data_IF_955378683636
#
_entry.id   IF_955378683636
#
_cell.length_a   1.000
_cell.length_b   1.000
_cell.length_c   1.000
_cell.angle_alpha   90.00
_cell.angle_beta   90.00
_cell.angle_gamma   90.00
#
_symmetry.space_group_name_H-M   'P 1'
#
loop_
_entity.id
_entity.type
_entity.pdbx_description
1 polymer ?
#
# COMPACT_ATOMS: atom_id res chain seq x y z
N UNK A 1 0.13 -15.33 63.36
CA UNK A 1 -0.42 -16.91 63.11
C UNK A 1 -0.77 -16.40 61.45
N UNK A 2 -1.67 -15.78 61.21
CA UNK A 2 -2.30 -14.94 59.73
C UNK A 2 -1.00 -15.04 58.96
N UNK A 3 -0.48 -13.89 59.51
CA UNK A 3 0.63 -13.02 58.72
C UNK A 3 1.01 -13.76 58.03
N UNK A 4 1.95 -15.08 58.56
CA UNK A 4 2.96 -16.18 58.08
C UNK A 4 2.23 -16.65 56.54
N UNK A 5 0.88 -16.85 56.88
CA UNK A 5 0.30 -17.55 55.74
C UNK A 5 0.32 -16.59 54.64
N UNK A 6 0.06 -15.26 54.81
CA UNK A 6 -0.18 -14.65 54.02
C UNK A 6 1.19 -14.01 53.30
N UNK A 7 2.53 -14.33 53.51
CA UNK A 7 3.78 -14.51 52.92
C UNK A 7 4.44 -15.40 52.08
N UNK A 8 3.73 -16.44 52.30
CA UNK A 8 3.98 -17.86 51.29
C UNK A 8 3.19 -17.63 50.42
N UNK A 9 1.78 -17.27 49.93
CA UNK A 9 1.08 -17.32 49.00
C UNK A 9 1.58 -16.45 48.32
N UNK A 10 1.68 -15.34 48.78
CA UNK A 10 2.51 -14.02 47.92
C UNK A 10 3.66 -14.43 47.18
N UNK A 11 4.63 -15.55 47.72
CA UNK A 11 6.08 -15.15 47.22
C UNK A 11 5.34 -16.56 45.88
N UNK A 12 4.42 -17.42 46.30
CA UNK A 12 4.03 -18.60 45.08
C UNK A 12 3.18 -17.76 43.99
N UNK A 13 2.19 -16.51 44.80
CA UNK A 13 1.17 -15.94 43.75
C UNK A 13 2.25 -15.17 42.68
N UNK A 14 4.02 -14.84 43.44
CA UNK A 14 4.84 -13.84 42.58
C UNK A 14 5.40 -14.81 41.43
N UNK A 15 5.95 -16.11 41.93
CA UNK A 15 6.70 -17.10 40.65
C UNK A 15 5.40 -17.51 39.27
N UNK A 16 4.30 -17.71 40.32
CA UNK A 16 3.41 -17.97 38.89
C UNK A 16 3.30 -16.68 37.74
N UNK A 17 3.01 -15.39 38.71
CA UNK A 17 3.01 -14.58 37.71
C UNK A 17 4.07 -13.82 36.81
N UNK A 18 5.26 -14.25 37.32
CA UNK A 18 6.57 -14.71 36.34
C UNK A 18 6.28 -15.62 35.32
N UNK A 19 6.23 -16.51 35.58
CA UNK A 19 6.25 -17.73 34.69
C UNK A 19 4.72 -16.90 33.44
N UNK A 20 3.80 -16.19 34.02
CA UNK A 20 2.37 -16.13 32.95
C UNK A 20 3.33 -15.10 32.42
N UNK A 21 4.02 -13.78 32.87
CA UNK A 21 4.41 -12.85 32.32
C UNK A 21 5.22 -13.47 30.94
N UNK A 22 6.16 -14.12 31.46
CA UNK A 22 6.98 -14.55 30.08
C UNK A 22 6.35 -15.33 28.97
N UNK A 23 5.34 -15.98 29.33
CA UNK A 23 4.42 -17.01 28.01
C UNK A 23 3.09 -15.83 27.72
N UNK A 24 3.22 -14.72 28.41
CA UNK A 24 2.29 -13.16 27.74
C UNK A 24 3.08 -12.45 27.23
N UNK A 25 4.42 -12.32 27.01
CA UNK A 25 5.69 -11.87 26.06
C UNK A 25 5.64 -12.18 25.18
N UNK A 26 5.86 -13.85 25.21
CA UNK A 26 6.42 -14.55 23.57
C UNK A 26 5.22 -14.42 23.04
N UNK A 27 3.51 -14.69 23.29
CA UNK A 27 2.37 -14.53 22.65
C UNK A 27 2.52 -13.39 22.22
N UNK A 28 2.44 -12.16 22.87
CA UNK A 28 2.76 -10.72 22.71
C UNK A 28 3.64 -10.46 21.24
N UNK A 29 4.69 -11.66 21.37
CA UNK A 29 5.69 -11.18 20.08
C UNK A 29 5.34 -11.55 19.08
N UNK A 30 4.78 -12.58 19.27
CA UNK A 30 3.87 -13.77 18.07
C UNK A 30 2.54 -13.30 17.79
N UNK A 31 1.84 -12.33 18.13
CA UNK A 31 0.88 -11.59 17.79
C UNK A 31 1.49 -10.33 17.19
N UNK A 32 2.59 -9.57 17.45
CA UNK A 32 3.17 -8.81 16.94
C UNK A 32 3.72 -8.97 15.48
N UNK A 33 4.05 -9.97 15.65
CA UNK A 33 4.65 -10.34 14.14
C UNK A 33 3.90 -10.93 13.30
N UNK A 34 2.79 -11.29 14.09
CA UNK A 34 1.80 -11.67 12.79
C UNK A 34 0.91 -10.68 12.14
N UNK A 35 0.70 -9.31 13.06
CA UNK A 35 0.20 -8.35 12.75
C UNK A 35 0.62 -7.10 11.51
N UNK A 36 2.20 -7.89 11.74
CA UNK A 36 3.45 -7.16 10.84
C UNK A 36 3.40 -8.13 9.26
N UNK A 37 3.10 -9.20 9.43
CA UNK A 37 2.64 -9.99 8.60
C UNK A 37 1.76 -9.46 7.60
N UNK A 38 0.50 -9.37 8.39
CA UNK A 38 -0.77 -9.49 7.80
C UNK A 38 -1.07 -7.84 6.76
N UNK A 39 -0.05 -6.73 7.78
CA UNK A 39 -0.33 -5.66 7.12
C UNK A 39 0.80 -5.63 6.02
N UNK A 40 1.72 -6.67 5.54
CA UNK A 40 2.48 -6.51 4.89
C UNK A 40 1.94 -7.31 3.50
N UNK A 41 1.11 -7.93 3.58
CA UNK A 41 0.38 -8.28 2.53
C UNK A 41 -0.55 -7.89 2.46
N UNK A 42 -1.45 -7.10 3.35
CA UNK A 42 -2.24 -5.77 2.37
C UNK A 42 -1.84 -4.93 1.92
N UNK A 43 -0.58 -4.19 2.13
CA UNK A 43 0.53 -3.37 1.33
C UNK A 43 1.04 -3.88 -0.30
N UNK A 44 1.49 -5.26 -0.06
CA UNK A 44 1.62 -5.99 -1.06
C UNK A 44 0.54 -6.35 -2.17
N UNK A 45 -0.91 -5.92 -1.39
CA UNK A 45 -2.03 -6.03 -2.20
C UNK A 45 -2.78 -4.91 -2.97
N UNK A 46 -2.44 -3.85 -2.09
CA UNK A 46 -3.05 -2.30 -2.18
C UNK A 46 -1.86 -1.99 -3.34
N UNK A 47 -0.59 -2.40 -3.63
CA UNK A 47 0.40 -2.09 -4.57
C UNK A 47 -0.18 -2.71 -6.02
N UNK A 48 -0.66 -3.76 -6.04
CA UNK A 48 -1.02 -5.06 -7.12
C UNK A 48 -2.40 -4.44 -7.56
N UNK A 49 -3.46 -3.87 -6.58
CA UNK A 49 -4.47 -3.16 -7.18
C UNK A 49 -4.41 -2.00 -7.44
N UNK A 50 -3.39 -1.06 -7.02
CA UNK A 50 -3.20 0.48 -7.57
C UNK A 50 -2.67 -0.04 -9.26
N UNK A 51 -1.27 -0.84 -9.34
CA UNK A 51 -1.41 -1.19 -10.60
C UNK A 51 -2.46 -1.84 -11.91
N UNK A 52 -2.85 -2.48 -11.38
CA UNK A 52 -4.60 -2.81 -12.52
C UNK A 52 -4.90 -1.29 -12.18
N UNK A 53 -5.44 -1.15 -11.68
CA UNK A 53 -6.54 0.34 -11.88
C UNK A 53 -5.33 1.54 -12.67
N UNK A 54 -3.98 1.31 -12.57
CA UNK A 54 -3.29 2.24 -13.43
C UNK A 54 -3.77 1.70 -14.77
N UNK A 55 -3.41 0.51 -15.03
CA UNK A 55 -3.32 0.02 -16.39
C UNK A 55 -4.79 0.04 -17.00
N UNK A 56 -5.53 -0.34 -16.25
CA UNK A 56 -7.29 -0.08 -16.97
C UNK A 56 -7.13 1.17 -17.11
N UNK A 57 -6.90 2.12 -16.32
CA UNK A 57 -7.11 3.60 -16.66
C UNK A 57 -6.85 4.07 -17.87
N UNK A 58 -5.36 3.95 -18.14
CA UNK A 58 -4.13 3.76 -18.86
C UNK A 58 -5.10 3.45 -20.53
N UNK A 59 -5.34 2.30 -20.51
CA UNK A 59 -6.08 1.59 -21.63
C UNK A 59 -7.35 2.60 -21.87
N UNK A 60 -8.02 2.52 -21.00
CA UNK A 60 -9.78 3.26 -21.39
C UNK A 60 -8.99 4.46 -22.18
N UNK A 61 -7.97 5.67 -21.49
CA UNK A 61 -7.40 6.28 -22.17
C UNK A 61 -6.61 6.33 -23.09
N UNK A 62 -6.22 5.77 -23.66
CA UNK A 62 -5.15 5.38 -24.37
C UNK A 62 -6.60 5.03 -25.88
N UNK A 63 -6.98 4.11 -25.40
CA UNK A 63 -8.20 3.84 -26.82
C UNK A 63 -9.17 5.20 -26.88
N UNK A 64 -9.61 6.13 -26.04
CA UNK A 64 -10.25 7.14 -26.26
C UNK A 64 -9.40 8.26 -27.28
N UNK A 65 -7.89 8.46 -26.83
CA UNK A 65 -7.03 8.93 -27.64
C UNK A 65 -7.40 8.80 -28.89
N UNK A 66 -6.63 7.18 -29.02
CA UNK A 66 -6.96 6.81 -30.68
C UNK A 66 -7.80 7.04 -30.85
N UNK A 67 -9.13 7.23 -30.88
CA UNK A 67 -10.35 7.25 -31.16
C UNK A 67 -10.28 8.65 -31.75
N UNK A 68 -9.93 9.69 -30.68
CA UNK A 68 -10.16 11.10 -31.16
C UNK A 68 -9.15 11.59 -32.18
N UNK A 69 -7.98 10.92 -32.12
CA UNK A 69 -6.89 10.75 -33.11
C UNK A 69 -7.00 10.47 -34.51
N UNK A 70 -7.91 9.41 -34.79
CA UNK A 70 -7.99 8.96 -35.73
C UNK A 70 -9.24 9.88 -36.50
N UNK A 71 -10.51 10.08 -35.91
CA UNK A 71 -11.42 10.80 -36.26
C UNK A 71 -10.76 12.42 -36.95
N UNK A 72 -9.45 13.01 -35.87
CA UNK A 72 -9.10 14.22 -36.41
C UNK A 72 -8.24 13.97 -37.74
N UNK A 73 -7.85 12.87 -37.79
CA UNK A 73 -7.25 12.52 -39.34
C UNK A 73 -7.79 12.39 -40.60
N UNK A 74 -9.57 11.81 -40.15
CA UNK A 74 -10.27 11.84 -41.39
C UNK A 74 -10.31 12.71 -41.34
N UNK A 75 -10.69 13.89 -40.17
CA UNK A 75 -11.09 15.56 -41.03
C UNK A 75 -10.14 16.46 -41.66
N UNK A 76 -9.08 15.87 -41.04
CA UNK A 76 -7.83 16.67 -42.36
C UNK A 76 -8.16 15.86 -43.67
N UNK A 77 -8.47 14.68 -43.68
CA UNK A 77 -8.57 14.31 -45.11
C UNK A 77 -9.88 15.03 -46.05
N UNK A 78 -10.76 15.12 -45.16
CA UNK A 78 -11.62 15.37 -45.81
C UNK A 78 -11.51 17.12 -46.81
N UNK A 79 -10.53 17.40 -46.42
CA UNK A 79 -10.31 18.85 -46.88
C UNK A 79 -11.40 19.90 -46.86
N UNK A 80 -13.01 19.76 -46.07
CA UNK A 80 -13.84 20.44 -46.08
C UNK A 80 -13.46 22.00 -45.07
N UNK A 81 -13.79 23.17 -45.55
CA UNK A 81 -13.29 24.84 -45.05
C UNK A 81 -14.22 24.79 -44.11
N UNK A 82 -15.05 23.79 -43.93
CA UNK A 82 -16.21 24.23 -42.92
C UNK A 82 -16.20 23.75 -41.55
N UNK A 83 -14.88 22.41 -41.40
CA UNK A 83 -14.80 21.82 -39.47
C UNK A 83 -13.63 22.92 -38.58
N UNK A 84 -13.13 23.59 -38.93
CA UNK A 84 -12.66 24.59 -37.83
C UNK A 84 -13.05 24.17 -36.41
N UNK A 85 -14.54 24.24 -35.78
CA UNK A 85 -15.07 23.94 -35.00
C UNK A 85 -14.78 22.54 -34.20
N UNK A 86 -15.11 21.84 -35.30
CA UNK A 86 -14.79 20.03 -35.17
C UNK A 86 -13.27 19.71 -34.95
N UNK A 87 -12.62 20.24 -35.99
CA UNK A 87 -10.88 20.30 -35.12
C UNK A 87 -10.14 20.86 -34.57
N UNK A 88 -10.79 22.22 -33.92
CA UNK A 88 -10.45 22.90 -32.56
C UNK A 88 -11.20 21.69 -31.46
N UNK A 89 -12.00 21.34 -31.12
CA UNK A 89 -12.74 20.29 -30.12
C UNK A 89 -12.02 19.14 -30.06
N UNK A 90 -11.79 18.63 -31.23
CA UNK A 90 -10.85 17.10 -31.62
C UNK A 90 -9.60 17.56 -30.67
N UNK A 91 -8.83 18.68 -31.25
CA UNK A 91 -7.70 19.15 -30.78
C UNK A 91 -7.62 19.24 -28.66
N UNK A 92 -8.48 19.85 -28.02
CA UNK A 92 -8.94 20.08 -27.27
C UNK A 92 -9.26 18.92 -26.28
N UNK A 93 -9.78 18.13 -26.82
CA UNK A 93 -10.31 16.66 -26.18
C UNK A 93 -8.76 16.00 -26.00
N UNK A 94 -8.24 15.61 -27.14
CA UNK A 94 -6.84 15.02 -26.94
C UNK A 94 -6.11 15.54 -26.31
N UNK A 95 -5.87 17.11 -26.25
CA UNK A 95 -5.31 17.76 -25.69
C UNK A 95 -5.81 17.22 -23.55
N UNK A 96 -6.58 17.27 -23.38
CA UNK A 96 -7.38 17.13 -22.39
C UNK A 96 -7.40 15.51 -22.20
N UNK A 97 -7.01 14.70 -22.63
CA UNK A 97 -6.73 13.04 -22.65
C UNK A 97 -5.67 13.06 -22.21
N UNK A 98 -4.50 13.79 -22.50
CA UNK A 98 -3.04 13.90 -22.34
C UNK A 98 -2.97 14.28 -21.06
N UNK A 99 -3.71 15.04 -20.21
CA UNK A 99 -3.28 15.64 -19.13
C UNK A 99 -3.75 14.63 -18.78
N UNK A 100 -4.67 14.10 -18.44
CA UNK A 100 -5.64 13.20 -17.83
C UNK A 100 -4.12 11.84 -17.47
N UNK A 101 -4.00 11.38 -18.92
CA UNK A 101 -3.08 10.36 -19.01
C UNK A 101 -1.68 10.37 -17.66
N UNK A 102 -1.01 11.95 -18.20
CA UNK A 102 0.19 12.40 -17.22
C UNK A 102 -0.34 12.63 -16.12
N UNK A 103 -2.01 12.86 -15.48
CA UNK A 103 -2.35 13.27 -14.12
C UNK A 103 -2.20 11.83 -13.12
N UNK A 104 -2.80 10.88 -14.07
CA UNK A 104 -3.14 9.19 -13.66
C UNK A 104 -1.70 8.54 -13.47
N UNK A 105 -0.36 8.82 -14.31
CA UNK A 105 0.53 8.98 -13.89
C UNK A 105 1.33 9.04 -12.78
N UNK A 106 1.57 10.46 -13.04
CA UNK A 106 1.27 10.89 -11.59
C UNK A 106 0.77 10.62 -10.06
N UNK A 107 -0.13 10.38 -10.03
CA UNK A 107 -0.97 9.62 -8.95
C UNK A 107 -0.47 8.51 -8.90
N UNK A 108 -0.39 7.57 -9.56
CA UNK A 108 0.17 6.33 -9.88
C UNK A 108 1.54 5.93 -9.48
N UNK A 109 2.51 6.66 -9.63
CA UNK A 109 3.55 6.99 -9.07
C UNK A 109 3.83 7.36 -7.99
N UNK A 110 3.04 8.50 -7.48
CA UNK A 110 2.81 8.84 -5.64
C UNK A 110 2.25 7.32 -5.07
N UNK A 111 1.29 7.39 -5.31
CA UNK A 111 0.59 5.94 -4.70
C UNK A 111 1.97 4.94 -4.25
N UNK A 112 2.26 4.55 -5.15
CA UNK A 112 3.29 3.69 -5.28
C UNK A 112 4.49 4.15 -4.58
N UNK A 113 4.96 5.08 -4.39
CA UNK A 113 6.14 5.08 -3.76
C UNK A 113 5.63 5.42 -2.10
N UNK A 114 4.36 5.86 -1.49
CA UNK A 114 3.70 5.74 -0.58
C UNK A 114 3.69 4.67 -0.07
N UNK A 115 3.08 3.51 -0.35
CA UNK A 115 3.34 2.23 -0.46
C UNK A 115 4.25 0.98 -0.28
N UNK A 116 5.26 1.98 -0.98
CA UNK A 116 6.77 0.94 -0.95
C UNK A 116 7.72 1.68 0.12
N UNK A 117 6.82 3.15 0.65
CA UNK A 117 7.86 3.48 1.90
C UNK A 117 7.26 2.71 3.40
N UNK A 118 6.05 2.87 3.35
CA UNK A 118 5.13 2.03 4.11
C UNK A 118 5.68 0.30 4.49
N UNK A 119 5.96 -0.24 2.80
CA UNK A 119 6.47 -1.49 3.02
C UNK A 119 7.75 -1.91 3.72
N UNK A 120 8.85 -0.37 3.53
CA UNK A 120 9.99 -0.90 3.70
C UNK A 120 10.27 -0.30 5.37
N UNK A 121 9.16 0.53 6.04
CA UNK A 121 9.23 0.80 7.44
C UNK A 121 8.76 -0.78 8.21
N UNK A 122 7.85 -1.25 7.72
CA UNK A 122 7.42 -2.72 7.78
C UNK A 122 8.35 -3.34 7.97
N UNK A 123 8.79 -4.14 7.12
CA UNK A 123 10.14 -4.63 6.74
C UNK A 123 11.44 -4.39 7.77
N UNK A 124 11.39 -3.24 8.52
CA UNK A 124 12.71 -2.64 9.16
C UNK A 124 11.88 -2.98 10.58
N UNK A 125 10.80 -3.09 10.91
CA UNK A 125 10.14 -3.44 12.44
C UNK A 125 10.38 -4.68 12.31
N UNK A 126 9.68 -5.54 11.45
CA UNK A 126 9.39 -7.03 11.20
C UNK A 126 11.68 -7.51 11.85
N UNK A 127 12.85 -6.93 11.14
CA UNK A 127 13.92 -7.09 11.38
C UNK A 127 14.02 -6.89 13.26
N UNK A 128 13.81 -5.90 13.49
CA UNK A 128 13.76 -4.81 14.70
C UNK A 128 13.21 -6.19 16.23
N UNK A 129 12.35 -7.17 15.71
CA UNK A 129 11.11 -7.85 16.46
C UNK A 129 12.31 -9.05 16.10
N UNK A 130 12.78 -9.34 14.80
CA UNK A 130 13.73 -10.73 14.95
C UNK A 130 14.98 -10.43 15.58
N UNK A 131 15.39 -9.52 15.83
CA UNK A 131 16.71 -9.33 16.64
C UNK A 131 16.45 -9.26 17.85
N UNK A 132 15.36 -8.36 18.31
CA UNK A 132 14.83 -8.75 19.87
C UNK A 132 14.47 -9.48 20.29
N UNK A 133 14.18 -10.82 19.21
CA UNK A 133 13.86 -12.07 19.75
C UNK A 133 15.31 -13.21 19.84
N UNK A 134 16.65 -12.41 19.40
CA UNK A 134 17.37 -13.02 19.13
C UNK A 134 18.35 -12.62 20.36
N UNK A 135 17.96 -12.15 20.77
CA UNK A 135 18.97 -11.01 22.08
C UNK A 135 17.90 -12.15 23.21
N UNK A 136 17.13 -11.65 23.44
CA UNK A 136 16.45 -12.39 24.26
C UNK A 136 16.81 -13.94 24.29
N UNK A 137 16.96 -14.56 23.30
CA UNK A 137 17.55 -16.08 23.03
C UNK A 137 19.26 -16.25 23.36
N UNK A 138 20.04 -15.14 23.16
CA UNK A 138 21.22 -15.33 23.96
C UNK A 138 21.98 -14.61 24.83
N UNK A 139 20.46 -13.87 25.37
CA UNK A 139 20.73 -13.16 26.97
C UNK A 139 20.64 -14.39 28.03
#
# INVERSE_FOLDING_TARGET
MEYFDYSEDSLESAEALDFDIESFLEESQELEQQRLEEELERIDQQLEQREEIYNETTRELESKLDWYVDQLRDLNQRRFSGDREKEEQLKAKIEELYSELRQERRSAWRDKQELEKERRELLREMDELEDQNLEDLLG
#
